data_IF_316091721640
#
_entry.id   IF_316091721640
#
_cell.length_a   1.000
_cell.length_b   1.000
_cell.length_c   1.000
_cell.angle_alpha   90.00
_cell.angle_beta   90.00
_cell.angle_gamma   90.00
#
_symmetry.space_group_name_H-M   'P 1'
#
loop_
_entity.id
_entity.type
_entity.pdbx_description
1 polymer ?
#
# COMPACT_ATOMS: atom_id res chain seq x y z
N UNK A 1 -3.72 10.77 -18.39
CA UNK A 1 -3.27 10.32 -16.99
C UNK A 1 -3.51 11.47 -16.35
N UNK A 2 -3.72 11.21 -15.13
CA UNK A 2 -4.24 11.84 -13.94
C UNK A 2 -3.15 12.13 -12.90
N UNK A 3 -2.21 13.40 -12.56
CA UNK A 3 -1.14 13.23 -11.52
C UNK A 3 -1.86 14.15 -10.68
N UNK A 4 -2.10 13.19 -9.31
CA UNK A 4 -1.69 14.47 -8.13
C UNK A 4 -0.52 14.55 -7.34
N UNK A 5 -0.35 15.69 -7.40
CA UNK A 5 1.15 16.04 -7.24
C UNK A 5 0.87 17.14 -5.73
N UNK A 6 1.69 16.36 -4.90
CA UNK A 6 1.47 17.06 -3.53
C UNK A 6 2.65 17.97 -2.87
N UNK A 7 2.57 19.49 -3.25
CA UNK A 7 3.89 20.02 -2.91
C UNK A 7 3.91 20.92 -1.58
N UNK A 8 5.13 20.72 -0.61
CA UNK A 8 4.94 21.13 0.59
C UNK A 8 6.37 22.50 0.30
N UNK A 9 6.13 23.25 0.42
CA UNK A 9 6.54 24.77 -0.30
C UNK A 9 7.09 25.00 1.63
N UNK A 10 8.34 25.13 1.44
CA UNK A 10 9.12 25.75 2.94
C UNK A 10 10.22 26.58 2.64
N UNK A 11 9.01 27.46 3.80
CA UNK A 11 9.74 29.06 4.06
C UNK A 11 10.71 28.94 5.00
N UNK A 12 11.85 29.29 4.98
CA UNK A 12 13.29 29.13 5.84
C UNK A 12 13.10 29.56 7.16
N UNK A 13 11.75 29.88 7.82
CA UNK A 13 11.64 30.15 8.93
C UNK A 13 10.31 29.76 9.52
N UNK A 14 9.80 29.27 10.61
CA UNK A 14 8.49 28.42 10.86
C UNK A 14 8.19 27.44 10.40
N UNK A 15 7.43 26.42 10.87
CA UNK A 15 6.68 25.42 10.59
C UNK A 15 5.49 25.88 9.08
N UNK A 16 5.86 25.33 8.19
CA UNK A 16 4.54 26.04 7.31
C UNK A 16 3.35 25.58 7.46
N UNK A 17 2.51 26.72 7.66
CA UNK A 17 1.07 26.77 7.82
C UNK A 17 0.05 26.35 7.06
N UNK A 18 0.82 25.91 6.19
CA UNK A 18 -0.09 25.67 4.33
C UNK A 18 0.18 24.91 3.80
N UNK A 19 -0.53 23.66 3.43
CA UNK A 19 -0.33 22.63 2.41
C UNK A 19 -1.04 22.99 1.11
N UNK A 20 0.07 22.77 0.04
CA UNK A 20 -0.65 23.00 -1.30
C UNK A 20 -0.59 21.61 -2.18
N UNK A 21 -2.12 21.40 -2.56
CA UNK A 21 -2.23 20.06 -3.61
C UNK A 21 -2.85 20.43 -5.12
N UNK A 22 -2.09 20.23 -6.24
CA UNK A 22 -2.42 20.18 -7.25
C UNK A 22 -3.30 18.72 -7.68
N UNK A 23 -4.69 19.00 -8.29
CA UNK A 23 -5.48 17.88 -8.96
C UNK A 23 -5.36 18.16 -10.29
N UNK A 24 -4.88 17.32 -10.86
CA UNK A 24 -4.62 17.40 -12.25
C UNK A 24 -6.15 16.03 -12.91
N UNK A 25 -6.54 16.52 -14.31
CA UNK A 25 -7.31 15.75 -14.97
C UNK A 25 -6.84 15.41 -16.65
N UNK A 26 -7.25 14.67 -17.28
CA UNK A 26 -6.55 13.79 -18.44
C UNK A 26 -7.45 15.14 -19.59
N UNK A 27 -6.05 15.22 -20.50
CA UNK A 27 -6.70 16.32 -21.54
C UNK A 27 -8.28 15.86 -22.38
N UNK A 28 -8.73 16.82 -22.61
CA UNK A 28 -9.92 16.63 -23.47
C UNK A 28 -11.13 16.18 -22.27
N UNK A 29 -10.84 16.13 -21.00
CA UNK A 29 -11.93 16.08 -20.07
C UNK A 29 -12.49 17.60 -20.04
N UNK A 30 -13.60 17.68 -19.92
CA UNK A 30 -15.28 18.67 -19.73
C UNK A 30 -14.94 19.37 -18.42
N UNK A 31 -14.26 20.56 -18.63
CA UNK A 31 -13.60 21.81 -17.65
C UNK A 31 -14.38 21.89 -16.59
N UNK A 32 -15.68 22.34 -16.86
CA UNK A 32 -16.40 22.18 -15.91
C UNK A 32 -16.86 20.93 -14.95
N UNK A 33 -16.86 19.72 -15.90
CA UNK A 33 -17.23 18.46 -14.56
C UNK A 33 -15.73 18.71 -13.69
N UNK A 34 -14.35 18.60 -14.77
CA UNK A 34 -13.41 18.36 -13.89
C UNK A 34 -13.55 19.74 -12.92
N UNK A 35 -13.97 20.72 -13.01
CA UNK A 35 -14.18 21.85 -11.61
C UNK A 35 -15.10 21.34 -10.79
N UNK A 36 -16.12 20.82 -11.20
CA UNK A 36 -16.65 20.26 -10.03
C UNK A 36 -16.37 19.13 -9.33
N UNK A 37 -16.10 18.19 -9.90
CA UNK A 37 -14.86 17.26 -8.97
C UNK A 37 -13.27 17.47 -8.46
N UNK A 38 -12.96 18.48 -8.70
CA UNK A 38 -12.41 18.96 -7.67
C UNK A 38 -12.38 19.27 -6.87
N UNK A 39 -13.57 20.23 -6.80
CA UNK A 39 -14.15 20.89 -5.90
C UNK A 39 -14.80 19.95 -4.16
N UNK A 40 -15.27 19.12 -5.02
CA UNK A 40 -15.72 17.78 -4.40
C UNK A 40 -14.69 17.45 -3.81
N UNK A 41 -13.47 17.30 -4.67
CA UNK A 41 -12.26 16.28 -4.02
C UNK A 41 -12.05 17.15 -2.72
N UNK A 42 -11.91 18.58 -2.80
CA UNK A 42 -11.41 18.95 -1.47
C UNK A 42 -12.50 19.16 -0.49
N UNK A 43 -13.60 19.02 -0.78
CA UNK A 43 -14.52 19.20 0.00
C UNK A 43 -14.64 17.73 1.10
N UNK A 44 -14.58 16.46 0.41
CA UNK A 44 -14.65 15.37 0.84
C UNK A 44 -13.33 15.35 1.84
N UNK A 45 -12.11 15.70 1.48
CA UNK A 45 -10.83 15.55 2.22
C UNK A 45 -10.78 16.43 3.36
N UNK A 46 -11.02 18.03 3.32
CA UNK A 46 -11.03 19.00 4.45
C UNK A 46 -11.78 19.67 4.80
N UNK A 47 -13.20 19.59 4.08
CA UNK A 47 -14.73 20.18 5.03
C UNK A 47 -15.18 18.92 6.06
N UNK A 48 -14.73 17.60 5.36
CA UNK A 48 -16.21 16.67 6.22
C UNK A 48 -15.28 16.19 7.16
N UNK A 49 -14.37 16.16 8.08
CA UNK A 49 -13.97 15.96 9.31
C UNK A 49 -13.62 14.55 9.00
N UNK A 50 -13.91 13.95 8.23
CA UNK A 50 -13.79 12.21 8.18
C UNK A 50 -12.35 11.35 7.84
N UNK A 51 -10.91 12.59 8.02
CA UNK A 51 -9.47 12.40 8.12
C UNK A 51 -8.73 12.76 9.22
N UNK A 52 -9.78 13.44 10.26
CA UNK A 52 -8.99 13.59 11.62
C UNK A 52 -9.11 15.00 11.59
N UNK A 53 -9.85 16.02 10.86
CA UNK A 53 -10.63 17.10 11.81
C UNK A 53 -10.94 18.25 10.52
N UNK A 54 -11.49 19.61 10.31
CA UNK A 54 -11.68 19.82 9.49
C UNK A 54 -10.86 21.12 9.02
N UNK A 55 -10.29 21.00 8.22
CA UNK A 55 -9.48 22.29 7.78
C UNK A 55 -9.96 23.80 6.94
N UNK A 56 -9.41 24.56 7.11
CA UNK A 56 -10.19 26.02 6.34
C UNK A 56 -8.92 25.57 4.70
N UNK A 57 -9.64 25.39 3.57
CA UNK A 57 -9.05 25.86 2.25
C UNK A 57 -9.45 27.10 1.31
N UNK A 58 -8.53 27.15 0.50
CA UNK A 58 -8.64 27.62 -0.89
C UNK A 58 -8.50 26.97 -2.32
N UNK A 59 -9.69 27.02 -3.12
CA UNK A 59 -9.30 26.41 -4.77
C UNK A 59 -9.10 27.95 -5.56
N UNK A 60 -8.39 27.52 -6.42
CA UNK A 60 -8.48 28.09 -7.74
C UNK A 60 -8.42 27.14 -8.48
N UNK A 61 -8.97 27.32 -9.85
CA UNK A 61 -8.93 26.22 -11.12
C UNK A 61 -8.41 26.32 -12.34
N UNK A 62 -7.77 26.01 -12.95
CA UNK A 62 -7.19 26.66 -13.60
C UNK A 62 -7.95 25.60 -15.38
N UNK A 63 -8.62 26.58 -16.18
CA UNK A 63 -9.00 25.64 -17.37
C UNK A 63 -7.96 26.26 -19.09
N UNK A 64 -7.44 26.77 -18.62
CA UNK A 64 -6.23 28.10 -19.53
C UNK A 64 -5.05 26.90 -20.05
N UNK A 65 -4.91 25.12 -19.64
CA UNK A 65 -4.14 24.63 -19.97
C UNK A 65 -4.55 23.14 -20.54
N UNK A 66 -3.47 22.75 -21.11
CA UNK A 66 -4.31 21.59 -21.56
C UNK A 66 -4.57 20.35 -21.20
N UNK A 67 -4.42 20.63 -19.62
CA UNK A 67 -4.98 19.77 -18.59
C UNK A 67 -5.53 20.21 -17.54
N UNK A 68 -6.51 20.65 -17.56
CA UNK A 68 -7.65 21.01 -16.59
C UNK A 68 -6.99 20.59 -15.20
N UNK A 69 -6.88 21.48 -14.83
CA UNK A 69 -6.38 21.47 -12.71
C UNK A 69 -7.00 22.14 -11.97
N UNK A 70 -6.93 21.84 -10.37
CA UNK A 70 -7.68 22.35 -9.70
C UNK A 70 -6.08 22.69 -8.23
N UNK A 71 -6.05 23.69 -8.04
CA UNK A 71 -4.74 23.87 -7.28
C UNK A 71 -5.44 24.35 -5.61
N UNK A 72 -5.14 23.51 -4.78
CA UNK A 72 -5.94 23.55 -3.39
C UNK A 72 -4.92 23.61 -2.10
N UNK A 73 -5.11 25.00 -1.80
CA UNK A 73 -4.26 25.43 -0.41
C UNK A 73 -5.41 25.34 1.04
N UNK A 74 -4.22 24.26 1.83
CA UNK A 74 -5.00 23.95 2.89
C UNK A 74 -4.60 24.54 4.31
N UNK A 75 -5.16 25.51 5.00
CA UNK A 75 -4.28 25.60 6.36
C UNK A 75 -4.83 24.55 7.17
N UNK A 76 -3.42 24.01 7.58
CA UNK A 76 -2.88 22.95 8.50
C UNK A 76 -3.12 22.96 9.63
N UNK A 77 -4.00 23.59 10.30
CA UNK A 77 -4.34 23.06 11.99
C UNK A 77 -5.74 23.51 11.47
N UNK A 78 -6.34 22.30 12.20
CA UNK A 78 -8.12 21.77 11.98
C UNK A 78 -8.64 22.47 12.73
N UNK A 79 -9.85 22.91 12.67
CA UNK A 79 -10.49 24.09 13.10
C UNK A 79 -11.65 23.66 14.05
N UNK A 80 -11.89 22.13 13.95
CA UNK A 80 -12.71 21.49 14.99
C UNK A 80 -11.54 21.36 16.21
N UNK A 81 -10.24 20.29 16.50
CA UNK A 81 -9.69 20.13 17.40
C UNK A 81 -8.46 20.65 17.16
N UNK A 82 -8.37 21.24 16.10
CA UNK A 82 -6.79 21.77 16.00
C UNK A 82 -5.64 21.03 15.57
N UNK A 83 -6.16 19.53 15.00
CA UNK A 83 -5.18 18.63 14.60
C UNK A 83 -4.01 19.34 13.06
N UNK A 84 -3.42 18.62 13.49
CA UNK A 84 -2.07 19.22 11.92
C UNK A 84 -2.56 18.32 10.88
N UNK A 85 -2.61 18.96 9.99
CA UNK A 85 -2.97 17.94 8.63
C UNK A 85 -1.66 17.24 8.05
N UNK A 86 -1.98 16.21 8.30
CA UNK A 86 -0.51 15.27 7.77
C UNK A 86 -0.67 14.26 7.32
N UNK A 87 -0.35 14.22 5.57
CA UNK A 87 -0.41 13.42 4.88
C UNK A 87 0.94 12.25 5.02
N UNK A 88 0.12 10.87 5.57
CA UNK A 88 1.57 10.15 5.61
C UNK A 88 0.94 8.53 5.20
N UNK A 89 2.11 7.75 4.77
CA UNK A 89 2.04 6.72 4.07
C UNK A 89 1.01 5.26 6.11
N UNK A 90 1.01 5.77 6.79
CA UNK A 90 0.62 5.53 8.14
C UNK A 90 -0.32 6.03 8.74
N UNK A 91 -1.21 7.47 8.46
CA UNK A 91 -1.95 8.21 8.76
C UNK A 91 -3.46 8.46 8.14
N UNK A 92 -4.46 8.55 8.81
CA UNK A 92 -5.77 8.63 8.38
C UNK A 92 -5.60 8.71 6.77
N UNK A 93 -5.11 10.33 6.46
CA UNK A 93 -4.88 10.76 5.08
C UNK A 93 -3.38 10.24 4.41
N UNK A 94 -3.51 9.49 3.45
CA UNK A 94 -2.63 8.80 3.00
C UNK A 94 -2.97 8.74 1.28
N UNK A 95 -1.58 8.74 1.06
CA UNK A 95 -1.41 9.02 -0.78
C UNK A 95 -2.36 8.31 -1.29
N UNK A 96 -3.05 7.35 -0.98
CA UNK A 96 -3.77 6.13 -2.11
C UNK A 96 -5.04 6.74 -1.43
N UNK A 97 -5.28 7.06 -0.54
CA UNK A 97 -6.77 7.63 -0.11
C UNK A 97 -7.23 9.64 -0.45
N UNK A 98 -6.60 10.03 -0.74
CA UNK A 98 -6.36 11.22 -1.71
C UNK A 98 -6.73 10.88 -3.38
N UNK A 99 -6.12 9.71 -3.95
CA UNK A 99 -6.30 9.27 -5.33
C UNK A 99 -7.55 8.70 -5.01
N UNK A 100 -7.98 7.42 -4.40
CA UNK A 100 -9.56 7.17 -4.29
C UNK A 100 -10.90 8.01 -4.57
N UNK A 101 -10.41 9.28 -3.28
CA UNK A 101 -11.13 10.05 -3.39
C UNK A 101 -11.09 11.07 -4.88
N UNK A 102 -10.13 11.28 -5.14
CA UNK A 102 -9.87 11.93 -6.57
C UNK A 102 -10.61 10.72 -7.65
N UNK A 103 -10.50 9.36 -8.06
CA UNK A 103 -11.52 8.60 -8.97
C UNK A 103 -12.98 8.67 -8.16
N UNK A 104 -13.14 8.51 -7.19
CA UNK A 104 -14.70 8.77 -6.44
C UNK A 104 -15.24 9.79 -7.23
N UNK A 105 -15.04 11.13 -6.97
CA UNK A 105 -15.33 12.19 -7.27
C UNK A 105 -15.35 12.37 -8.77
N UNK A 106 -14.35 12.10 -9.59
CA UNK A 106 -14.25 12.18 -11.06
C UNK A 106 -14.97 11.19 -11.43
N UNK A 107 -15.39 9.96 -11.21
CA UNK A 107 -16.64 9.41 -11.42
C UNK A 107 -18.33 9.72 -11.34
N UNK A 108 -18.03 10.65 -10.47
CA UNK A 108 -19.71 10.96 -10.00
C UNK A 108 -20.19 12.02 -11.12
N UNK A 109 -18.99 12.79 -12.14
CA UNK A 109 -18.95 13.47 -13.28
C UNK A 109 -19.03 13.46 -14.25
N UNK A 110 -18.72 11.63 -14.35
CA UNK A 110 -19.22 10.94 -16.15
C UNK A 110 -17.26 11.35 -16.46
N UNK A 111 -15.77 11.39 -15.08
CA UNK A 111 -14.67 11.11 -15.82
C UNK A 111 -14.11 9.44 -15.14
N UNK A 112 -13.33 9.22 -16.12
CA UNK A 112 -12.78 7.86 -15.69
C UNK A 112 -11.57 8.12 -15.66
N UNK A 113 -10.98 7.82 -14.56
CA UNK A 113 -9.98 7.60 -13.72
C UNK A 113 -9.61 6.89 -13.13
N UNK A 114 -7.90 6.31 -13.12
CA UNK A 114 -7.66 5.26 -12.40
C UNK A 114 -6.62 5.69 -11.57
N UNK A 115 -6.72 5.08 -9.58
CA UNK A 115 -6.18 5.62 -8.62
C UNK A 115 -4.93 5.28 -9.09
N UNK A 116 -4.25 4.17 -9.65
CA UNK A 116 -2.69 3.90 -9.53
C UNK A 116 -1.45 4.62 -9.97
N UNK A 117 -0.88 4.03 -8.45
CA UNK A 117 0.58 4.74 -8.78
C UNK A 117 1.57 4.75 -9.89
N UNK A 118 2.55 5.38 -10.52
CA UNK A 118 3.16 5.17 -11.44
C UNK A 118 3.59 3.96 -11.37
N UNK A 119 4.20 3.29 -10.51
CA UNK A 119 5.09 2.24 -9.99
C UNK A 119 3.72 0.71 -9.87
N UNK A 120 2.83 0.92 -9.20
CA UNK A 120 1.78 -0.40 -10.16
C UNK A 120 1.51 -0.09 -11.20
N UNK A 121 2.24 1.19 -12.64
CA UNK A 121 1.49 0.29 -13.29
C UNK A 121 2.95 -0.20 -14.32
N UNK A 122 4.09 -0.12 -13.31
CA UNK A 122 5.34 -0.37 -14.61
C UNK A 122 6.38 0.33 -14.54
N UNK A 123 6.17 2.23 -14.41
CA UNK A 123 6.41 2.72 -14.64
C UNK A 123 8.01 3.01 -14.02
N UNK A 124 8.62 2.85 -14.31
CA UNK A 124 10.12 3.07 -13.37
C UNK A 124 10.68 4.10 -13.03
N UNK A 125 10.28 5.05 -14.53
CA UNK A 125 11.30 5.98 -15.08
C UNK A 125 10.83 7.22 -13.79
N UNK A 126 12.12 7.65 -13.54
CA UNK A 126 11.86 8.68 -12.42
C UNK A 126 11.14 9.82 -12.87
N UNK A 127 10.51 10.73 -11.93
CA UNK A 127 9.84 12.02 -12.50
C UNK A 127 10.76 13.28 -12.93
N UNK A 128 11.10 13.98 -14.24
CA UNK A 128 11.76 15.10 -13.69
C UNK A 128 11.29 16.13 -13.08
N UNK A 129 12.19 16.49 -11.77
CA UNK A 129 12.37 17.00 -11.22
C UNK A 129 11.51 18.45 -11.56
N UNK A 130 10.94 19.32 -10.78
CA UNK A 130 9.93 21.00 -11.09
C UNK A 130 12.07 21.93 -11.06
N UNK A 131 12.75 21.61 -10.46
CA UNK A 131 13.69 22.65 -10.38
C UNK A 131 14.87 22.18 -11.81
N UNK A 132 14.94 20.94 -12.20
CA UNK A 132 15.39 20.84 -13.60
C UNK A 132 14.36 21.47 -14.93
N UNK A 133 13.18 21.04 -14.56
CA UNK A 133 12.05 22.04 -15.59
C UNK A 133 12.05 23.18 -15.51
N UNK A 134 12.53 24.16 -13.98
CA UNK A 134 12.75 25.49 -14.13
C UNK A 134 14.21 26.14 -15.20
N UNK A 135 15.60 25.09 -14.73
CA UNK A 135 17.10 25.30 -14.98
C UNK A 135 17.30 24.66 -16.51
N UNK A 136 16.29 23.78 -17.37
CA UNK A 136 15.90 23.54 -18.91
C UNK A 136 15.74 24.74 -19.17
N UNK A 137 14.47 25.35 -18.76
CA UNK A 137 13.64 26.50 -19.47
C UNK A 137 14.67 27.51 -19.53
N UNK A 138 15.54 28.05 -18.55
CA UNK A 138 16.45 29.10 -18.64
C UNK A 138 17.49 28.90 -19.30
N UNK A 139 17.86 27.75 -19.96
CA UNK A 139 19.09 27.31 -20.79
C UNK A 139 18.45 27.13 -21.90
N UNK A 140 17.42 26.87 -22.21
CA UNK A 140 16.85 26.83 -23.24
C UNK A 140 16.85 25.36 -24.00
N UNK A 141 16.72 24.22 -23.20
CA UNK A 141 17.24 23.26 -23.33
C UNK A 141 15.75 22.49 -22.87
N UNK A 142 15.59 20.93 -23.41
CA UNK A 142 14.49 20.22 -22.72
C UNK A 142 14.99 19.66 -21.50
N UNK A 143 14.22 19.27 -20.70
CA UNK A 143 14.05 18.75 -19.10
C UNK A 143 14.25 17.51 -19.52
N UNK A 144 15.48 17.00 -18.34
CA UNK A 144 15.77 15.21 -18.57
C UNK A 144 15.88 14.53 -17.18
N UNK A 145 15.43 13.72 -17.47
CA UNK A 145 14.94 12.92 -16.09
C UNK A 145 15.88 11.93 -15.52
N UNK A 146 16.18 12.70 -13.62
CA UNK A 146 17.32 12.46 -13.05
C UNK A 146 17.47 10.78 -13.67
N UNK A 147 18.62 9.57 -13.75
CA UNK A 147 18.63 8.63 -13.76
C UNK A 147 18.61 7.43 -12.33
N UNK A 148 18.42 6.47 -12.28
CA UNK A 148 18.39 5.74 -10.87
C UNK A 148 19.68 5.70 -10.34
N UNK A 149 20.31 6.44 -8.66
CA UNK A 149 20.72 5.04 -8.43
C UNK A 149 20.80 3.52 -7.59
N UNK A 150 21.60 3.42 -7.52
CA UNK A 150 21.61 1.57 -6.90
C UNK A 150 20.51 1.54 -5.99
N UNK A 151 20.87 2.47 -5.24
CA UNK A 151 19.72 2.70 -4.29
C UNK A 151 18.67 2.77 -4.47
N UNK A 152 18.10 3.46 -4.99
CA UNK A 152 16.93 4.18 -5.46
C UNK A 152 16.11 3.11 -6.29
N UNK A 153 16.84 2.15 -7.27
CA UNK A 153 16.64 1.32 -8.16
C UNK A 153 15.90 -0.09 -7.49
N UNK A 154 16.84 -0.38 -6.68
CA UNK A 154 16.74 -1.63 -5.47
C UNK A 154 15.47 -1.15 -5.06
N UNK A 155 14.71 -0.08 -4.37
CA UNK A 155 13.89 0.46 -3.35
C UNK A 155 12.92 0.32 -4.56
N UNK A 156 12.81 0.72 -6.23
CA UNK A 156 12.07 0.96 -7.30
C UNK A 156 11.35 -0.25 -7.47
N UNK A 157 12.40 -1.71 -7.63
CA UNK A 157 12.26 -2.82 -7.97
C UNK A 157 11.30 -3.41 -6.32
N UNK A 158 11.58 -3.48 -5.09
CA UNK A 158 10.82 -3.50 -4.43
C UNK A 158 9.71 -3.26 -3.90
N UNK A 159 9.26 -2.02 -4.76
CA UNK A 159 7.64 -1.57 -4.37
C UNK A 159 7.21 -1.94 -5.85
N UNK A 160 7.91 -2.16 -6.87
CA UNK A 160 6.99 -3.14 -8.03
C UNK A 160 6.78 -4.45 -8.04
N UNK A 161 7.76 -5.34 -7.05
CA UNK A 161 7.10 -6.61 -6.71
C UNK A 161 6.29 -6.43 -5.25
N UNK A 162 6.12 -5.10 -4.88
CA UNK A 162 4.77 -5.25 -3.82
C UNK A 162 3.51 -5.04 -4.66
N UNK A 163 3.35 -4.37 -5.65
CA UNK A 163 2.40 -4.11 -6.78
C UNK A 163 2.09 -5.49 -7.36
N UNK A 164 2.90 -5.99 -7.74
CA UNK A 164 2.73 -7.13 -8.40
C UNK A 164 1.62 -8.37 -7.46
N UNK A 165 2.43 -8.61 -6.39
CA UNK A 165 1.99 -9.15 -5.29
C UNK A 165 0.56 -9.13 -4.78
N UNK A 166 0.06 -7.46 -4.65
CA UNK A 166 -1.25 -6.83 -5.01
C UNK A 166 -2.51 -7.16 -5.85
N UNK A 167 -1.71 -7.33 -7.37
CA UNK A 167 -2.52 -7.29 -8.05
C UNK A 167 -2.83 -9.22 -8.18
N UNK A 168 -1.62 -9.83 -7.89
CA UNK A 168 -2.08 -11.13 -7.89
C UNK A 168 -3.01 -11.96 -6.60
N UNK A 169 -3.39 -11.11 -5.72
CA UNK A 169 -3.90 -11.29 -4.17
C UNK A 169 -5.11 -10.79 -4.90
N UNK A 170 -5.40 -9.93 -5.58
CA UNK A 170 -6.84 -9.33 -6.04
C UNK A 170 -7.32 -10.42 -6.93
N UNK A 171 -6.35 -10.69 -7.59
CA UNK A 171 -7.08 -12.02 -8.79
C UNK A 171 -7.33 -13.16 -8.04
N UNK A 172 -6.69 -13.41 -7.00
CA UNK A 172 -6.59 -14.73 -6.10
C UNK A 172 -8.51 -14.30 -5.38
N UNK A 173 -8.46 -13.30 -4.93
CA UNK A 173 -9.59 -12.99 -4.23
C UNK A 173 -10.41 -13.47 -4.74
N UNK A 174 -10.76 -12.52 -6.03
CA UNK A 174 -12.24 -12.67 -7.25
C UNK A 174 -11.98 -13.99 -7.89
N UNK A 175 -10.94 -14.44 -8.16
CA UNK A 175 -10.73 -15.56 -8.93
C UNK A 175 -12.40 -16.49 -8.94
N UNK A 176 -13.33 -16.90 -7.73
CA UNK A 176 -14.56 -18.02 -8.53
C UNK A 176 -15.29 -16.92 -8.39
N UNK A 177 -15.62 -15.52 -8.31
CA UNK A 177 -16.70 -14.71 -8.66
C UNK A 177 -16.74 -14.05 -10.19
N UNK A 178 -15.30 -13.50 -10.22
CA UNK A 178 -15.27 -12.70 -12.06
C UNK A 178 -13.53 -13.21 -12.12
N UNK A 179 -13.48 -14.72 -13.03
CA UNK A 179 -12.58 -15.12 -13.41
C UNK A 179 -12.00 -14.25 -14.37
N UNK A 180 -12.39 -13.78 -15.27
CA UNK A 180 -12.18 -13.10 -16.57
C UNK A 180 -11.17 -11.90 -15.77
N UNK A 181 -11.45 -11.21 -14.67
CA UNK A 181 -11.15 -10.13 -14.28
C UNK A 181 -9.94 -10.43 -13.82
N UNK A 182 -9.98 -11.74 -12.53
CA UNK A 182 -8.70 -12.33 -12.07
C UNK A 182 -7.76 -12.38 -13.14
N UNK A 183 -7.77 -12.77 -14.15
CA UNK A 183 -6.83 -13.23 -15.34
C UNK A 183 -5.96 -12.13 -15.88
N UNK A 184 -7.30 -10.82 -15.93
CA UNK A 184 -6.26 -9.59 -16.10
C UNK A 184 -5.38 -8.89 -15.07
N UNK A 185 -5.89 -9.14 -14.06
CA UNK A 185 -5.16 -8.96 -12.86
C UNK A 185 -3.83 -9.84 -12.54
N UNK A 186 -4.27 -10.87 -13.14
CA UNK A 186 -2.37 -11.87 -13.32
C UNK A 186 -2.00 -11.34 -14.07
N UNK A 187 -2.56 -10.85 -15.46
CA UNK A 187 -1.88 -10.42 -16.68
C UNK A 187 -0.70 -8.95 -16.33
N UNK A 188 -1.42 -8.20 -15.41
CA UNK A 188 -0.79 -7.13 -15.08
C UNK A 188 0.21 -7.42 -14.39
N UNK A 189 0.10 -8.26 -13.37
CA UNK A 189 1.21 -8.68 -12.62
C UNK A 189 2.42 -9.07 -13.08
N UNK A 190 2.37 -9.70 -14.14
CA UNK A 190 3.33 -10.39 -14.92
C UNK A 190 3.54 -9.82 -15.79
N UNK A 191 2.98 -8.42 -16.26
CA UNK A 191 3.74 -7.54 -17.42
C UNK A 191 4.77 -6.77 -16.36
N UNK A 192 4.18 -5.93 -14.95
CA UNK A 192 5.12 -5.10 -14.03
C UNK A 192 6.35 -6.08 -13.85
N UNK A 193 6.40 -7.40 -13.68
CA UNK A 193 7.64 -8.26 -13.62
C UNK A 193 8.70 -7.80 -14.53
N UNK A 194 7.70 -8.31 -15.45
CA UNK A 194 9.14 -8.10 -16.56
C UNK A 194 9.73 -6.99 -17.01
N UNK A 195 9.42 -5.99 -15.56
CA UNK A 195 9.89 -4.51 -16.13
C UNK A 195 9.36 -3.53 -17.15
N UNK A 196 7.67 -4.16 -17.59
CA UNK A 196 7.13 -3.35 -18.98
C UNK A 196 6.37 -2.69 -18.35
N UNK A 197 5.53 -1.74 -19.02
CA UNK A 197 4.56 -0.95 -18.60
C UNK A 197 2.97 -1.14 -18.78
N UNK A 198 2.02 -0.90 -17.74
CA UNK A 198 0.87 -1.16 -18.38
C UNK A 198 0.53 -0.08 -18.80
N UNK A 199 0.58 -0.85 -20.51
CA UNK A 199 -0.04 0.55 -21.44
C UNK A 199 -1.75 0.26 -21.15
N UNK A 200 -2.12 1.41 -20.81
CA UNK A 200 -3.59 1.36 -21.31
C UNK A 200 -3.97 2.19 -22.77
N UNK A 201 -4.03 1.04 -23.18
CA UNK A 201 -4.37 1.86 -24.47
C UNK A 201 -5.28 2.87 -24.63
N UNK A 202 -5.20 4.23 -25.19
CA UNK A 202 -5.73 5.46 -25.28
C UNK A 202 -6.91 5.54 -26.25
N UNK A 203 -7.51 4.38 -26.64
CA UNK A 203 -8.23 4.52 -27.54
C UNK A 203 -9.02 3.19 -27.49
N UNK A 204 -9.25 2.34 -26.64
CA UNK A 204 -10.25 1.49 -26.33
C UNK A 204 -11.02 1.87 -25.11
N UNK A 205 -12.49 2.63 -25.69
CA UNK A 205 -13.42 2.65 -24.12
C UNK A 205 -12.96 1.85 -23.18
N UNK A 206 -13.53 2.27 -21.95
CA UNK A 206 -13.26 1.60 -20.61
C UNK A 206 -13.65 0.55 -21.16
N UNK A 207 -13.37 -0.68 -21.00
CA UNK A 207 -13.35 -2.19 -20.85
C UNK A 207 -14.43 -2.09 -19.83
N UNK A 208 -14.30 -1.52 -18.52
CA UNK A 208 -14.81 -1.53 -17.75
C UNK A 208 -16.29 0.10 -17.61
N UNK A 209 -17.05 0.00 -17.55
CA UNK A 209 -18.07 1.16 -17.10
C UNK A 209 -17.91 1.81 -15.57
N UNK A 210 -17.75 3.21 -15.61
CA UNK A 210 -17.25 3.28 -14.42
C UNK A 210 -18.04 2.84 -13.03
N UNK A 211 -19.14 2.38 -12.97
CA UNK A 211 -20.31 1.69 -12.13
C UNK A 211 -19.35 0.48 -11.97
N UNK A 212 -18.87 -0.29 -12.95
CA UNK A 212 -18.74 -1.79 -13.02
C UNK A 212 -17.34 -1.33 -12.35
N UNK A 213 -16.08 -0.67 -12.75
CA UNK A 213 -15.23 -0.09 -11.73
C UNK A 213 -15.10 0.09 -10.62
N UNK A 214 -16.18 0.93 -10.24
CA UNK A 214 -16.53 1.07 -8.99
C UNK A 214 -17.21 0.03 -7.84
N UNK A 215 -18.18 -0.80 -8.25
CA UNK A 215 -18.64 -1.98 -7.67
C UNK A 215 -17.77 -3.13 -7.42
N UNK A 216 -16.51 -3.50 -8.76
CA UNK A 216 -15.50 -4.34 -7.98
C UNK A 216 -14.39 -4.07 -7.36
N UNK A 217 -14.49 -2.14 -6.91
CA UNK A 217 -13.37 -1.96 -5.46
C UNK A 217 -14.28 -2.25 -4.64
N UNK A 218 -15.34 -1.76 -4.75
CA UNK A 218 -16.44 -2.04 -3.59
C UNK A 218 -16.66 -3.51 -2.80
N UNK A 219 -16.44 -4.76 -3.73
CA UNK A 219 -16.33 -6.04 -3.94
C UNK A 219 -14.96 -6.61 -3.43
N UNK A 220 -14.20 -5.74 -3.88
CA UNK A 220 -12.46 -6.41 -3.13
C UNK A 220 -12.51 -5.91 -1.46
N UNK A 221 -12.91 -4.77 -1.37
CA UNK A 221 -13.04 -4.35 -0.12
C UNK A 221 -13.72 -5.03 0.92
N UNK A 222 -14.74 -5.66 0.48
CA UNK A 222 -15.53 -6.18 1.11
C UNK A 222 -15.43 -7.89 1.71
N UNK A 223 -15.05 -8.30 0.90
CA UNK A 223 -13.73 -9.40 0.31
C UNK A 223 -12.60 -9.38 1.27
N UNK A 224 -11.90 -8.59 1.48
CA UNK A 224 -10.98 -7.77 2.36
C UNK A 224 -10.85 -7.95 3.62
N UNK A 225 -12.19 -7.00 4.03
CA UNK A 225 -13.13 -7.11 5.32
C UNK A 225 -13.44 -8.06 5.75
N UNK A 226 -14.36 -9.02 5.38
CA UNK A 226 -14.24 -10.09 5.45
C UNK A 226 -13.58 -11.20 6.12
N UNK A 227 -12.23 -11.69 5.27
CA UNK A 227 -11.55 -12.31 5.49
C UNK A 227 -10.55 -11.77 6.94
N UNK A 228 -10.57 -10.54 6.76
CA UNK A 228 -10.06 -9.97 8.54
C UNK A 228 -11.09 -10.14 9.37
N UNK A 229 -12.25 -9.83 9.32
CA UNK A 229 -12.98 -10.59 10.56
C UNK A 229 -13.00 -11.89 10.57
N UNK A 230 -13.18 -12.85 9.52
CA UNK A 230 -12.86 -14.34 10.15
C UNK A 230 -11.72 -14.68 10.91
N UNK A 231 -10.26 -13.55 10.03
CA UNK A 231 -8.87 -14.09 11.16
C UNK A 231 -9.79 -13.87 12.78
N UNK A 232 -10.04 -12.17 13.03
CA UNK A 232 -10.23 -11.92 14.21
C UNK A 232 -10.94 -13.29 14.72
N UNK A 233 -11.90 -13.50 14.49
CA UNK A 233 -12.86 -14.87 15.30
C UNK A 233 -12.14 -16.61 15.07
N UNK A 234 -11.30 -16.92 14.05
CA UNK A 234 -10.67 -17.73 14.46
C UNK A 234 -9.47 -17.83 15.27
N UNK A 235 -9.07 -16.90 15.80
CA UNK A 235 -8.16 -15.98 16.63
C UNK A 235 -8.82 -16.08 18.25
N UNK A 236 -10.09 -15.69 17.99
CA UNK A 236 -10.82 -15.93 19.35
C UNK A 236 -10.63 -17.53 19.95
N UNK A 237 -11.60 -18.18 18.86
CA UNK A 237 -12.23 -19.73 18.91
C UNK A 237 -10.90 -20.40 19.62
N UNK A 238 -9.13 -20.01 18.64
CA UNK A 238 -7.97 -20.87 18.86
C UNK A 238 -7.49 -20.42 20.53
N UNK A 239 -7.78 -19.36 20.82
CA UNK A 239 -7.65 -18.88 22.02
C UNK A 239 -8.46 -19.47 23.14
N UNK A 240 -9.95 -20.24 22.92
CA UNK A 240 -11.09 -21.13 24.29
C UNK A 240 -10.43 -22.17 24.00
N UNK A 241 -9.43 -22.83 23.24
CA UNK A 241 -8.96 -23.96 23.43
C UNK A 241 -8.49 -24.56 24.70
N UNK A 242 -8.93 -25.60 25.61
CA UNK A 242 -8.46 -25.45 26.80
C UNK A 242 -7.04 -26.27 26.47
N UNK A 243 -7.14 -27.06 25.63
CA UNK A 243 -5.44 -28.21 25.70
C UNK A 243 -4.45 -27.46 24.97
N UNK A 244 -3.57 -27.08 26.07
CA UNK A 244 -2.19 -26.16 25.37
C UNK A 244 -1.43 -26.92 24.20
N UNK A 245 -1.65 -28.22 23.66
CA UNK A 245 -0.66 -29.11 22.78
C UNK A 245 -1.77 -28.93 21.48
N UNK A 246 -2.86 -28.77 21.56
CA UNK A 246 -3.84 -28.35 20.29
C UNK A 246 -4.14 -27.15 19.93
N UNK A 247 -4.05 -26.88 21.13
CA UNK A 247 -3.92 -24.82 21.20
C UNK A 247 -2.67 -24.34 20.12
N UNK A 248 -1.66 -24.63 20.42
CA UNK A 248 -0.24 -24.41 19.44
C UNK A 248 -0.55 -24.76 18.41
N UNK A 249 -1.18 -25.63 17.78
CA UNK A 249 -1.43 -26.23 16.63
C UNK A 249 -2.09 -26.15 15.66
N UNK A 250 -3.42 -25.23 15.82
CA UNK A 250 -4.22 -24.53 15.81
C UNK A 250 -3.49 -22.84 15.36
N UNK A 251 -2.75 -22.59 16.38
CA UNK A 251 -1.63 -21.23 16.51
C UNK A 251 -0.78 -21.61 15.14
N UNK A 252 -0.37 -22.88 14.22
CA UNK A 252 0.29 -22.70 13.61
C UNK A 252 -0.14 -23.05 12.40
N UNK A 253 -1.30 -23.57 12.28
CA UNK A 253 -2.38 -23.32 10.79
C UNK A 253 -2.69 -22.17 10.64
N UNK A 254 -3.09 -21.37 11.70
CA UNK A 254 -3.96 -20.16 11.63
C UNK A 254 -2.99 -18.89 11.06
N UNK A 255 -1.86 -19.43 11.61
CA UNK A 255 -0.44 -18.52 10.96
C UNK A 255 0.07 -18.70 10.10
N UNK A 256 -0.22 -20.17 9.07
CA UNK A 256 0.08 -20.58 7.76
C UNK A 256 -0.69 -19.67 7.15
N UNK A 257 -2.31 -19.77 7.36
CA UNK A 257 -3.57 -19.39 6.72
C UNK A 257 -3.40 -17.54 6.37
N UNK A 258 -2.89 -17.29 7.88
CA UNK A 258 -2.10 -15.65 7.67
C UNK A 258 -1.19 -15.15 7.02
N UNK A 259 -0.19 -16.19 6.67
CA UNK A 259 0.93 -16.13 5.80
C UNK A 259 0.67 -16.27 4.22
N UNK A 260 -0.30 -17.06 4.01
CA UNK A 260 -1.01 -17.12 2.73
C UNK A 260 -2.04 -16.25 2.34
N UNK A 261 -2.36 -15.10 3.07
CA UNK A 261 -3.16 -14.23 3.01
C UNK A 261 -2.44 -12.77 2.79
N UNK A 262 -1.68 -12.71 3.79
CA UNK A 262 -0.96 -11.35 3.77
C UNK A 262 -0.41 -10.67 2.62
N UNK A 263 0.09 -11.78 2.04
CA UNK A 263 0.56 -10.74 0.65
C UNK A 263 -0.48 -10.20 -0.30
N UNK A 264 -1.89 -10.32 0.06
CA UNK A 264 -3.20 -9.98 -1.06
C UNK A 264 -4.22 -9.16 0.06
N UNK A 265 -3.88 -8.68 1.16
CA UNK A 265 -4.47 -7.73 1.98
C UNK A 265 -3.74 -6.68 2.47
N UNK A 266 -4.32 -5.67 1.60
CA UNK A 266 -2.76 -4.02 1.39
C UNK A 266 -3.57 -3.93 3.07
N UNK A 267 -2.65 -3.23 3.60
CA UNK A 267 -2.67 -2.18 5.13
C UNK A 267 -2.63 -2.83 6.36
N UNK A 268 -3.20 -4.39 6.42
CA UNK A 268 -3.43 -5.12 7.52
C UNK A 268 -1.86 -5.49 8.42
N UNK A 269 -1.85 -4.36 9.10
CA UNK A 269 -0.83 -4.52 9.99
C UNK A 269 -0.59 -5.53 11.15
N UNK A 270 -1.87 -6.34 11.12
CA UNK A 270 -1.61 -7.72 12.02
C UNK A 270 -1.19 -8.99 10.98
N UNK A 271 -1.47 -8.73 9.91
CA UNK A 271 -1.06 -9.52 8.51
C UNK A 271 -0.01 -9.18 8.39
N UNK A 272 0.79 -8.54 8.21
CA UNK A 272 1.84 -7.87 7.39
C UNK A 272 3.41 -8.55 8.46
N UNK A 273 2.97 -9.10 9.90
CA UNK A 273 3.84 -9.83 10.69
C UNK A 273 4.00 -11.71 10.24
N UNK A 274 3.06 -11.76 9.28
CA UNK A 274 3.27 -12.80 8.79
C UNK A 274 3.66 -12.98 7.04
N UNK A 275 4.05 -12.00 6.39
CA UNK A 275 4.87 -11.98 5.46
C UNK A 275 5.84 -12.52 5.42
N UNK A 276 5.92 -13.58 4.25
CA UNK A 276 7.40 -14.20 4.61
C UNK A 276 8.76 -13.14 4.64
N UNK A 277 9.18 -12.64 5.49
CA UNK A 277 10.38 -11.71 5.75
C UNK A 277 11.17 -12.86 4.68
N UNK A 278 11.91 -11.86 3.43
CA UNK A 278 12.79 -12.83 2.63
C UNK A 278 13.94 -12.73 3.66
N UNK A 279 14.65 -13.95 3.47
CA UNK A 279 15.67 -14.32 4.84
C UNK A 279 16.99 -13.28 4.32
N UNK A 280 17.39 -12.72 5.44
CA UNK A 280 18.48 -12.35 5.43
C UNK A 280 19.46 -12.79 5.08
N UNK A 281 20.29 -12.75 3.53
CA UNK A 281 21.11 -13.39 3.73
C UNK A 281 22.80 -14.14 4.19
N UNK A 282 22.43 -13.46 5.54
CA UNK A 282 23.30 -13.25 6.51
C UNK A 282 22.68 -14.29 8.32
N UNK A 283 21.71 -14.54 7.65
CA UNK A 283 20.78 -15.83 8.93
C UNK A 283 20.51 -16.69 7.89
N UNK A 284 21.64 -17.60 8.51
CA UNK A 284 21.31 -19.43 8.37
C UNK A 284 20.93 -19.60 9.98
N UNK A 285 19.59 -20.33 9.70
CA UNK A 285 19.42 -20.97 10.80
C UNK A 285 20.53 -22.50 11.36
N UNK A 286 20.58 -22.56 12.51
CA UNK A 286 21.77 -23.69 12.89
C UNK A 286 21.08 -25.08 12.01
N UNK A 287 21.31 -25.64 10.99
CA UNK A 287 21.05 -27.14 10.52
C UNK A 287 21.82 -27.85 11.30
N UNK A 288 21.40 -28.50 12.87
CA UNK A 288 22.16 -29.37 13.51
C UNK A 288 22.14 -30.76 12.52
N UNK A 289 22.90 -31.13 11.40
CA UNK A 289 23.01 -32.62 11.40
C UNK A 289 23.60 -33.50 12.54
N UNK A 290 22.51 -34.40 12.93
CA UNK A 290 23.14 -35.71 14.08
C UNK A 290 24.96 -35.74 13.82
N UNK A 291 25.61 -35.81 12.94
CA UNK A 291 27.12 -36.22 12.73
C UNK A 291 27.83 -34.88 13.43
N UNK A 292 27.37 -33.68 13.78
CA UNK A 292 27.87 -32.63 13.81
C UNK A 292 27.87 -32.83 15.44
N UNK A 293 28.48 -33.05 16.52
CA UNK A 293 28.53 -33.51 18.31
C UNK A 293 28.60 -31.52 18.54
N UNK A 294 29.35 -30.64 17.67
CA UNK A 294 29.81 -29.13 18.16
C UNK A 294 28.85 -28.51 18.30
N UNK A 295 27.81 -28.87 16.88
CA UNK A 295 26.29 -27.90 16.57
C UNK A 295 25.06 -28.61 17.49
N UNK A 296 25.43 -30.10 18.18
CA UNK A 296 24.55 -30.82 18.84
C UNK A 296 24.13 -30.11 20.33
N UNK A 297 25.86 -30.17 20.68
CA UNK A 297 26.28 -29.43 21.97
C UNK A 297 25.49 -27.80 22.23
N UNK A 298 25.64 -26.91 21.37
CA UNK A 298 25.18 -25.66 20.83
C UNK A 298 23.34 -25.47 21.10
N UNK A 299 23.17 -25.82 20.40
CA UNK A 299 21.62 -26.08 20.41
C UNK A 299 21.05 -26.72 21.72
N UNK A 300 21.64 -28.02 22.28
CA UNK A 300 21.18 -28.45 23.24
C UNK A 300 21.56 -27.51 24.66
N UNK A 301 23.00 -26.43 24.53
CA UNK A 301 22.43 -25.02 25.44
C UNK A 301 21.72 -23.52 25.04
N UNK A 302 21.14 -23.26 23.85
CA UNK A 302 20.47 -22.70 23.43
C UNK A 302 18.98 -23.10 23.93
N UNK A 303 18.58 -24.51 24.17
CA UNK A 303 17.20 -24.78 24.54
C UNK A 303 17.29 -24.70 26.05
N UNK A 304 18.76 -25.23 26.81
CA UNK A 304 18.38 -24.45 27.76
C UNK A 304 18.31 -23.47 28.40
N UNK A 305 18.82 -22.36 27.82
CA UNK A 305 18.50 -21.00 28.00
C UNK A 305 16.82 -20.41 27.59
N UNK A 306 16.43 -21.08 26.39
CA UNK A 306 15.45 -20.56 26.07
C UNK A 306 14.23 -21.14 26.96
N UNK A 307 14.59 -22.31 27.64
CA UNK A 307 13.60 -23.19 28.51
C UNK A 307 13.36 -22.08 29.86
N UNK A 308 14.78 -21.56 30.34
CA UNK A 308 14.93 -20.99 31.40
C UNK A 308 14.21 -19.18 31.12
N UNK A 309 14.41 -19.01 29.96
CA UNK A 309 13.92 -17.40 29.44
C UNK A 309 11.69 -17.83 29.63
N UNK A 310 11.38 -18.82 28.83
CA UNK A 310 10.60 -19.44 29.15
C UNK A 310 10.00 -18.99 30.45
N UNK A 311 10.34 -20.10 31.34
CA UNK A 311 9.99 -20.12 32.79
C UNK A 311 9.89 -18.72 33.59
N UNK A 312 11.15 -17.67 32.83
CA UNK A 312 10.96 -16.02 33.99
C UNK A 312 10.32 -15.42 33.50
N UNK A 313 9.37 -15.81 32.56
CA UNK A 313 8.65 -15.09 32.15
C UNK A 313 7.11 -15.77 31.81
N UNK A 314 7.03 -16.72 32.53
CA UNK A 314 5.50 -17.53 32.41
C UNK A 314 5.06 -18.08 31.70
N UNK A 315 6.14 -18.37 30.64
CA UNK A 315 6.08 -19.06 29.85
C UNK A 315 6.13 -20.70 29.57
N UNK A 316 5.27 -21.59 29.39
CA UNK A 316 5.93 -23.15 29.35
C UNK A 316 6.81 -23.16 28.70
N UNK A 317 7.86 -23.98 28.94
CA UNK A 317 9.15 -24.40 28.55
C UNK A 317 8.90 -25.17 27.57
N UNK A 318 7.93 -26.31 27.61
CA UNK A 318 7.96 -27.46 26.99
C UNK A 318 7.84 -27.01 25.52
N UNK A 319 6.72 -25.59 25.47
CA UNK A 319 5.93 -25.84 24.37
C UNK A 319 6.56 -24.32 23.82
N UNK A 320 7.32 -24.15 24.58
CA UNK A 320 8.24 -22.64 24.08
C UNK A 320 9.33 -23.59 22.83
N UNK A 321 10.11 -24.25 23.54
CA UNK A 321 11.12 -25.37 23.07
C UNK A 321 11.01 -26.07 21.88
N UNK A 322 9.15 -26.67 21.95
CA UNK A 322 8.36 -26.97 20.80
C UNK A 322 8.45 -26.08 19.43
N UNK A 323 8.58 -24.90 19.64
CA UNK A 323 7.99 -24.23 18.52
C UNK A 323 9.53 -23.95 17.35
N UNK A 324 10.86 -24.23 18.32
CA UNK A 324 12.46 -23.86 18.22
C UNK A 324 12.73 -25.35 17.40
N UNK A 325 12.02 -26.35 17.64
CA UNK A 325 12.54 -27.64 17.70
C UNK A 325 12.35 -27.90 15.90
N UNK A 326 11.64 -27.91 15.34
CA UNK A 326 11.71 -27.87 13.62
C UNK A 326 12.59 -27.38 13.01
N UNK A 327 12.83 -28.32 11.67
CA UNK A 327 13.95 -28.04 10.70
C UNK A 327 13.43 -26.90 9.97
N UNK A 328 11.85 -26.67 10.07
CA UNK A 328 11.28 -25.56 9.40
C UNK A 328 10.95 -24.53 10.48
N UNK A 329 12.13 -23.68 10.31
CA UNK A 329 12.02 -21.84 10.75
C UNK A 329 10.73 -21.65 10.67
N UNK A 330 9.93 -21.23 12.20
CA UNK A 330 8.81 -21.13 13.04
C UNK A 330 9.13 -19.45 12.09
N UNK A 331 7.83 -19.28 11.10
CA UNK A 331 7.75 -17.65 10.32
C UNK A 331 7.17 -16.79 11.24
N UNK A 332 6.95 -16.74 12.82
CA UNK A 332 5.70 -16.15 13.48
C UNK A 332 4.14 -16.90 13.10
#
# INVERSE_FOLDING_TARGET
MSFLSVHHFNSSSGICRTSHFVVSFPQGTDPDAAERAGRAWAAVLFDSGAYGDRWDYYTAFHKDTAYPHIHVVVGRRGLDEGQWLRVSSRGELTFDRLREVQVAVAAREGIALTGTTRLSRGVHDRPVPDAEYRRARTEGREAVAPAHTKASAIATAAEILDYARDYQGAAMSIAGQAPEFAGRLEVAAATILAGQELVAERAAAPRLTPEEATRMVETIEQLQAEVRQNFVELEADVRSVENPAKRAEFLRELAGLKAEAAPFIRDDAGLQGYQAEALHADYRGVAVSAENTRAAAIKADADREVARLAERFGLQPEATLARFAAETVSVG
#
